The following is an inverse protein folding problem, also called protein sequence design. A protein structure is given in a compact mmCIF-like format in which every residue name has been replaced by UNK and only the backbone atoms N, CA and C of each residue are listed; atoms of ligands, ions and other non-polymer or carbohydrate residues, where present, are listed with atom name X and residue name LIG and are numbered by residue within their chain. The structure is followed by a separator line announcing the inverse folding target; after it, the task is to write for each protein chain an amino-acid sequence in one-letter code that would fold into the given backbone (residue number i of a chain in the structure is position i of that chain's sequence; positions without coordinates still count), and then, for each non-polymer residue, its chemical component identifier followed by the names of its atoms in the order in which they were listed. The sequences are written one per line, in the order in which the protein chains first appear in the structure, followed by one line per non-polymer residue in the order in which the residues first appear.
data_IF_858780020137
#
_entry.id   IF_858780020137
#
_cell.length_a   1.000
_cell.length_b   1.000
_cell.length_c   1.000
_cell.angle_alpha   90.00
_cell.angle_beta   90.00
_cell.angle_gamma   90.00
#
_symmetry.space_group_name_H-M   'P 1'
#
loop_
_entity.id
_entity.type
_entity.pdbx_description
1 polymer ?
#
# COMPACT_ATOMS: atom_id res chain seq x y z
N UNK A 1 -3.88 1.92 25.44
CA UNK A 1 -3.41 1.77 26.84
C UNK A 1 -3.93 1.33 27.98
N UNK A 2 -5.14 2.63 28.07
CA UNK A 2 -5.83 2.79 29.76
C UNK A 2 -6.66 1.85 29.89
N UNK A 3 -7.42 1.10 28.80
CA UNK A 3 -8.55 -0.12 29.69
C UNK A 3 -7.39 -1.01 29.75
N UNK A 4 -5.90 -1.07 29.03
CA UNK A 4 -5.03 -2.44 29.86
C UNK A 4 -4.82 -2.50 31.06
N UNK A 5 -4.64 -1.46 31.49
CA UNK A 5 -4.27 -0.48 33.20
C UNK A 5 -5.36 -0.94 33.74
N UNK A 6 -6.71 -0.25 33.15
CA UNK A 6 -7.72 -0.87 33.96
C UNK A 6 -8.36 -2.05 34.27
N UNK A 7 -8.15 -2.24 33.26
CA UNK A 7 -8.90 -4.33 33.56
C UNK A 7 -7.95 -5.02 33.19
N UNK A 8 -7.07 -5.06 33.26
CA UNK A 8 -5.82 -6.47 32.93
C UNK A 8 -6.12 -6.69 31.42
N UNK A 9 -6.34 -6.26 30.68
CA UNK A 9 -6.74 -6.81 29.03
C UNK A 9 -5.46 -6.88 29.04
N UNK A 10 -5.47 -7.76 28.30
CA UNK A 10 -4.02 -7.33 27.06
C UNK A 10 -4.60 -7.14 25.45
N UNK A 11 -4.81 -5.97 25.23
CA UNK A 11 -5.17 -5.16 24.10
C UNK A 11 -3.45 -4.76 23.69
N UNK A 12 -3.30 -4.69 22.30
CA UNK A 12 -1.96 -4.06 22.02
C UNK A 12 -2.68 -3.75 20.28
N UNK A 13 -1.73 -2.32 20.25
CA UNK A 13 -2.29 -1.73 18.91
C UNK A 13 -0.51 -1.87 18.10
N UNK A 14 -0.95 -2.36 17.03
CA UNK A 14 0.28 -2.28 15.89
C UNK A 14 -0.06 -0.81 15.30
N UNK A 15 0.98 0.02 14.64
CA UNK A 15 0.98 0.45 13.80
C UNK A 15 1.96 0.37 12.32
N UNK A 16 1.35 -0.72 11.44
CA UNK A 16 2.42 -0.40 10.22
C UNK A 16 2.13 0.59 9.50
N UNK A 17 2.75 0.75 8.67
CA UNK A 17 3.31 1.61 7.46
C UNK A 17 2.33 1.35 6.48
N UNK A 18 2.80 2.07 4.90
CA UNK A 18 1.62 1.76 3.99
C UNK A 18 1.59 -0.35 3.50
N UNK A 19 0.21 -0.60 3.74
CA UNK A 19 0.16 -1.68 3.32
C UNK A 19 0.52 -2.12 1.44
N UNK A 20 0.58 -3.31 1.00
CA UNK A 20 0.44 -3.56 0.16
C UNK A 20 0.51 -5.14 0.12
N UNK A 21 -0.04 -6.21 -1.10
CA UNK A 21 0.01 -7.65 -1.59
C UNK A 21 -1.42 -7.52 -2.12
N UNK A 22 -1.36 -9.25 -2.27
CA UNK A 22 -2.57 -9.87 -3.13
C UNK A 22 -4.13 -9.03 -2.31
N UNK A 23 -4.96 -9.12 -3.14
CA UNK A 23 -6.57 -8.98 -2.66
C UNK A 23 -6.38 -7.14 -2.15
N UNK A 24 -5.03 -6.08 -2.33
CA UNK A 24 -5.33 -4.61 -2.28
C UNK A 24 -6.24 -4.35 -3.66
N UNK A 25 -7.11 -2.90 -3.56
CA UNK A 25 -7.89 -2.43 -4.50
C UNK A 25 -6.89 -2.08 -5.86
N UNK A 26 -7.01 -2.66 -7.07
CA UNK A 26 -6.32 -2.00 -8.32
C UNK A 26 -7.25 -1.18 -9.28
N UNK A 27 -8.45 -0.68 -8.68
CA UNK A 27 -9.31 0.43 -9.15
C UNK A 27 -8.42 1.77 -9.51
N UNK A 28 -8.16 2.42 -10.68
CA UNK A 28 -6.94 3.35 -11.09
C UNK A 28 -7.83 4.54 -10.28
N UNK A 29 -9.07 4.94 -9.47
CA UNK A 29 -9.63 6.29 -8.93
C UNK A 29 -8.97 6.18 -7.57
N UNK A 30 -9.06 4.61 -6.87
CA UNK A 30 -9.59 4.31 -5.28
C UNK A 30 -8.63 4.19 -5.40
N UNK A 31 -7.45 3.20 -6.12
CA UNK A 31 -6.02 2.42 -5.49
C UNK A 31 -5.41 3.59 -4.54
N UNK A 32 -4.22 2.56 -3.64
CA UNK A 32 -3.35 3.22 -3.47
C UNK A 32 -1.83 3.31 -4.22
N UNK A 33 -1.22 4.06 -4.34
CA UNK A 33 -0.10 4.18 -5.06
C UNK A 33 0.87 3.29 -5.83
N UNK A 34 1.13 2.44 -4.67
CA UNK A 34 1.72 1.01 -5.53
C UNK A 34 0.79 0.25 -6.38
N UNK A 35 -0.58 -0.16 -6.26
CA UNK A 35 -1.61 -0.94 -7.18
C UNK A 35 -1.86 -0.04 -8.57
N UNK A 36 -1.77 1.20 -7.83
CA UNK A 36 -2.05 1.93 -9.34
C UNK A 36 -0.99 2.27 -10.59
N UNK A 37 0.49 2.35 -10.47
CA UNK A 37 1.61 1.81 -10.47
C UNK A 37 1.74 0.53 -11.38
N UNK A 38 1.72 -0.58 -10.76
CA UNK A 38 1.22 -1.74 -11.44
C UNK A 38 0.63 -2.31 -12.47
N UNK A 39 -0.92 -1.54 -12.07
CA UNK A 39 -1.97 -1.45 -12.87
C UNK A 39 -1.62 -0.59 -14.26
N UNK A 40 -0.92 0.73 -14.10
CA UNK A 40 -0.65 1.76 -15.47
C UNK A 40 1.11 1.08 -15.94
N UNK A 41 1.64 0.44 -15.46
CA UNK A 41 2.57 -0.86 -15.98
C UNK A 41 1.55 -1.41 -16.92
N UNK A 42 1.03 -2.68 -16.41
CA UNK A 42 0.48 -3.62 -17.33
C UNK A 42 -0.37 -2.98 -18.09
N UNK A 43 -1.21 -2.39 -18.20
CA UNK A 43 -2.06 -1.68 -19.24
C UNK A 43 -0.91 -1.06 -20.31
N UNK A 44 -0.11 -0.12 -20.02
CA UNK A 44 1.18 0.06 -21.15
C UNK A 44 1.81 -1.01 -21.33
N UNK A 45 2.09 -2.10 -20.96
CA UNK A 45 2.70 -2.88 -21.56
C UNK A 45 1.65 -3.85 -22.45
N UNK A 46 0.42 -3.92 -22.10
CA UNK A 46 -0.62 -4.80 -22.90
C UNK A 46 -1.01 -3.90 -24.03
N UNK A 47 -0.73 -2.15 -24.21
CA UNK A 47 -1.41 -1.13 -24.95
C UNK A 47 -0.14 -0.79 -26.31
N UNK A 48 1.39 -1.51 -25.44
CA UNK A 48 2.42 -1.24 -26.41
C UNK A 48 3.10 0.30 -26.27
N UNK A 49 2.52 1.01 -25.36
CA UNK A 49 2.43 2.41 -25.03
C UNK A 49 4.69 2.51 -24.68
N UNK A 50 4.82 3.73 -25.38
CA UNK A 50 6.71 3.94 -25.52
C UNK A 50 6.49 4.33 -24.47
N UNK A 51 5.77 4.99 -23.32
CA UNK A 51 6.10 5.88 -22.66
C UNK A 51 4.54 5.74 -21.11
N UNK A 52 5.19 6.00 -19.78
CA UNK A 52 4.07 6.02 -18.68
C UNK A 52 4.26 7.09 -17.87
N UNK A 53 3.39 8.15 -18.01
CA UNK A 53 3.44 9.27 -17.20
C UNK A 53 3.05 8.75 -15.85
N UNK A 54 4.35 9.61 -14.90
CA UNK A 54 3.93 9.79 -13.39
C UNK A 54 3.54 10.99 -12.89
N UNK A 55 2.79 11.04 -12.34
CA UNK A 55 2.17 12.83 -11.76
C UNK A 55 3.59 12.84 -10.68
N UNK A 56 3.71 14.04 -10.43
CA UNK A 56 4.93 14.87 -9.39
C UNK A 56 6.48 14.44 -9.97
N UNK A 57 7.25 15.15 -9.33
CA UNK A 57 8.50 15.15 -8.96
C UNK A 57 9.33 13.56 -8.68
N UNK A 58 8.95 12.75 -8.55
CA UNK A 58 9.35 11.23 -8.42
C UNK A 58 10.61 11.68 -7.01
N UNK A 59 10.86 12.74 -6.31
CA UNK A 59 11.35 12.98 -4.80
C UNK A 59 10.85 12.73 -3.94
N UNK A 60 9.52 12.29 -3.67
CA UNK A 60 8.90 12.11 -2.10
C UNK A 60 8.92 10.45 -1.94
N UNK A 61 9.53 10.30 -0.98
CA UNK A 61 10.55 8.77 -0.55
C UNK A 61 8.98 8.12 0.80
N UNK A 62 8.51 7.31 0.44
CA UNK A 62 7.13 6.33 0.50
C UNK A 62 8.18 4.78 1.43
N UNK A 63 7.59 4.89 2.75
CA UNK A 63 7.58 3.21 3.15
C UNK A 63 6.64 2.16 2.91
N UNK A 64 6.80 0.77 2.44
CA UNK A 64 5.84 -0.08 2.03
C UNK A 64 6.13 -0.89 3.23
N UNK A 65 5.71 -2.03 3.61
CA UNK A 65 5.06 -3.14 4.22
C UNK A 65 4.71 -4.39 3.48
N UNK A 66 4.49 -5.45 2.63
CA UNK A 66 3.99 -6.47 2.49
C UNK A 66 2.96 -7.02 3.44
N UNK A 67 1.83 -7.02 2.69
CA UNK A 67 0.72 -8.23 3.55
C UNK A 67 1.31 -9.13 4.74
N UNK A 68 2.09 -10.16 3.65
CA UNK A 68 2.74 -11.25 4.93
C UNK A 68 3.72 -11.47 5.41
N UNK A 69 3.98 -9.68 5.58
CA UNK A 69 5.50 -9.65 6.54
C UNK A 69 4.68 -8.45 7.81
N UNK A 70 3.50 -7.95 7.70
CA UNK A 70 2.64 -7.96 8.78
C UNK A 70 1.79 -8.95 9.48
N UNK A 71 1.42 -9.79 9.03
CA UNK A 71 0.43 -11.00 9.11
C UNK A 71 1.76 -12.14 9.89
N UNK A 72 2.88 -11.78 9.68
CA UNK A 72 4.01 -13.37 10.39
C UNK A 72 4.22 -12.77 12.18
#
# INVERSE_FOLDING_TARGET
QSYRRQYGASYISAMPTNLYGPGDNFDLETSHVLPALIRRFHEAQRDGAEEVTLWGSGSPRREFLHVDDLAA
#
